data_IF_947676358537
#
_entry.id   IF_947676358537
#
_cell.length_a   1.000
_cell.length_b   1.000
_cell.length_c   1.000
_cell.angle_alpha   90.00
_cell.angle_beta   90.00
_cell.angle_gamma   90.00
#
_symmetry.space_group_name_H-M   'P 1'
#
loop_
_entity.id
_entity.type
_entity.pdbx_description
1 polymer ?
#
# COMPACT_ATOMS: atom_id res chain seq x y z
N UNK A 1 6.86 16.55 -17.36
CA UNK A 1 7.68 17.38 -16.41
C UNK A 1 6.93 16.98 -14.93
N UNK A 2 7.92 16.58 -14.18
CA UNK A 2 8.21 16.07 -12.95
C UNK A 2 7.47 17.29 -11.94
N UNK A 3 6.55 17.04 -11.34
CA UNK A 3 6.12 18.49 -10.23
C UNK A 3 7.95 18.33 -9.01
N UNK A 4 8.13 19.05 -8.59
CA UNK A 4 9.45 19.29 -7.66
C UNK A 4 8.57 19.01 -6.72
N UNK A 5 9.02 18.14 -5.68
CA UNK A 5 8.38 18.05 -4.21
C UNK A 5 8.76 19.23 -3.30
N UNK A 6 7.98 19.34 -2.62
CA UNK A 6 8.00 20.73 -1.71
C UNK A 6 7.97 20.42 -0.58
N UNK A 7 8.06 21.67 0.36
CA UNK A 7 8.08 21.18 1.54
C UNK A 7 6.62 21.08 2.06
N UNK A 8 5.90 21.72 1.88
CA UNK A 8 4.35 21.40 2.08
C UNK A 8 3.83 19.88 2.23
N UNK A 9 4.46 19.53 0.92
CA UNK A 9 4.15 18.41 0.53
C UNK A 9 4.69 16.85 1.68
N UNK A 10 5.90 17.40 1.85
CA UNK A 10 6.32 16.49 3.49
C UNK A 10 5.74 16.65 4.62
N UNK A 11 5.74 18.19 4.76
CA UNK A 11 5.44 18.22 5.89
C UNK A 11 3.56 17.80 6.49
N UNK A 12 2.96 17.57 5.41
CA UNK A 12 1.52 17.24 4.72
C UNK A 12 1.38 16.11 5.22
N UNK A 13 2.80 14.89 4.34
CA UNK A 13 2.89 13.67 4.71
C UNK A 13 2.91 12.80 5.76
N UNK A 14 3.53 13.84 6.81
CA UNK A 14 4.43 13.79 8.08
C UNK A 14 3.24 14.03 8.68
N UNK A 15 2.23 14.90 8.84
CA UNK A 15 1.23 14.78 9.67
C UNK A 15 -0.19 13.49 9.07
N UNK A 16 0.05 13.10 8.18
CA UNK A 16 -1.31 12.13 7.90
C UNK A 16 -0.93 10.69 8.47
N UNK A 17 0.90 10.98 8.17
CA UNK A 17 1.11 9.15 8.69
C UNK A 17 1.01 9.34 10.09
N UNK A 18 1.50 10.56 10.90
CA UNK A 18 0.96 10.29 12.24
C UNK A 18 -0.04 10.51 12.94
N UNK A 19 -1.31 10.80 12.06
CA UNK A 19 -2.74 10.95 12.21
C UNK A 19 -3.22 9.08 12.19
N UNK A 20 -2.42 8.74 11.00
CA UNK A 20 -2.73 6.94 10.93
C UNK A 20 -2.32 6.33 12.17
N UNK A 21 -0.90 6.94 12.93
CA UNK A 21 -0.96 6.21 13.84
C UNK A 21 -1.31 6.00 15.07
N UNK A 22 -1.44 7.33 15.16
CA UNK A 22 -2.75 7.87 16.34
C UNK A 22 -4.14 6.76 16.09
N UNK A 23 -4.47 6.75 15.15
CA UNK A 23 -5.88 6.18 14.90
C UNK A 23 -5.81 4.53 14.91
N UNK A 24 -4.41 3.79 14.86
CA UNK A 24 -4.01 2.62 15.15
C UNK A 24 -3.57 2.63 16.90
N UNK A 25 -3.96 3.43 17.73
CA UNK A 25 -3.79 3.45 18.86
C UNK A 25 -2.08 4.03 19.32
N UNK A 26 -1.32 4.73 18.59
CA UNK A 26 0.12 5.07 19.15
C UNK A 26 -0.51 6.55 19.49
N UNK A 27 -0.04 6.87 20.83
CA UNK A 27 -0.03 8.11 21.57
C UNK A 27 0.86 9.47 20.85
N UNK A 28 2.23 8.84 20.80
CA UNK A 28 3.06 9.63 20.20
C UNK A 28 4.33 8.64 19.00
N UNK A 29 3.76 8.86 17.84
CA UNK A 29 4.33 8.24 17.04
C UNK A 29 5.95 8.75 16.57
N UNK A 30 6.44 7.70 16.53
CA UNK A 30 8.11 7.72 16.13
C UNK A 30 8.28 8.09 14.65
N UNK A 31 9.16 8.56 14.30
CA UNK A 31 9.13 8.89 12.92
C UNK A 31 9.31 7.72 11.82
N UNK A 32 9.83 6.36 12.87
CA UNK A 32 9.68 5.10 11.65
C UNK A 32 8.28 4.85 11.83
N UNK A 33 7.41 5.03 13.20
CA UNK A 33 6.28 4.43 13.10
C UNK A 33 5.46 5.19 11.72
N UNK A 34 5.83 6.76 11.77
CA UNK A 34 4.80 7.61 10.49
C UNK A 34 5.36 6.87 9.50
N UNK A 35 6.78 6.72 8.91
CA UNK A 35 7.21 6.08 7.79
C UNK A 35 6.56 4.84 7.59
N UNK A 36 6.18 3.95 8.37
CA UNK A 36 5.63 2.41 8.00
C UNK A 36 4.29 2.57 7.79
N UNK A 37 3.50 3.35 8.53
CA UNK A 37 2.11 3.46 8.48
C UNK A 37 1.88 4.12 6.57
N UNK A 38 2.70 5.36 6.73
CA UNK A 38 2.92 5.63 4.75
C UNK A 38 2.94 4.64 3.95
N UNK A 39 4.05 3.62 4.19
CA UNK A 39 3.95 2.67 3.73
C UNK A 39 2.76 1.62 2.99
N UNK A 40 2.38 1.65 4.66
CA UNK A 40 1.01 1.11 4.81
C UNK A 40 -0.67 1.73 3.64
N UNK A 41 -0.44 2.89 4.35
CA UNK A 41 -1.37 4.06 3.43
C UNK A 41 -1.15 3.37 1.74
N UNK A 42 0.18 3.04 1.63
CA UNK A 42 0.53 3.68 -0.23
C UNK A 42 0.21 2.00 -0.78
N UNK A 43 0.85 1.16 0.29
CA UNK A 43 0.10 -0.09 0.00
C UNK A 43 -1.46 -0.50 -0.82
N UNK A 44 -2.26 -0.19 0.92
CA UNK A 44 -3.64 -0.02 0.13
C UNK A 44 -4.10 0.45 -0.78
N UNK A 45 -3.41 2.04 -1.01
CA UNK A 45 -4.07 2.81 -2.04
C UNK A 45 -3.52 2.38 -3.41
N UNK A 46 -2.50 1.59 -3.62
CA UNK A 46 -2.31 0.56 -5.00
C UNK A 46 -3.59 -0.15 -4.91
N UNK A 47 -4.01 -1.11 -3.78
CA UNK A 47 -4.93 -1.83 -3.97
C UNK A 47 -6.41 -1.64 -4.26
N UNK A 48 -6.73 -0.08 -4.15
CA UNK A 48 -7.63 0.78 -4.34
C UNK A 48 -7.86 0.82 -5.83
N UNK A 49 -6.48 1.03 -6.41
CA UNK A 49 -6.59 1.63 -7.95
C UNK A 49 -7.53 0.79 -8.45
N UNK A 50 -7.88 1.22 -9.48
CA UNK A 50 -8.58 0.53 -10.69
C UNK A 50 -7.56 -0.44 -11.44
N UNK A 51 -7.77 -2.14 -11.19
CA UNK A 51 -7.25 -2.82 -12.06
C UNK A 51 -7.65 -2.43 -13.60
N UNK A 52 -7.46 -2.33 -14.93
CA UNK A 52 -8.02 -2.06 -15.88
C UNK A 52 -7.76 -3.32 -16.42
N UNK A 53 -6.83 -4.02 -16.22
CA UNK A 53 -6.61 -5.48 -16.68
C UNK A 53 -7.19 -6.48 -16.09
N UNK A 54 -7.53 -6.33 -14.92
CA UNK A 54 -8.52 -7.20 -14.28
C UNK A 54 -9.94 -7.32 -14.15
N UNK A 55 -10.24 -5.59 -14.60
CA UNK A 55 -11.27 -5.06 -15.56
C UNK A 55 -11.93 -5.83 -16.72
N UNK A 56 -10.82 -5.97 -17.52
CA UNK A 56 -10.83 -6.13 -18.62
C UNK A 56 -11.53 -7.46 -18.59
N UNK A 57 -10.89 -8.63 -17.52
CA UNK A 57 -10.57 -9.91 -17.24
C UNK A 57 -12.17 -10.40 -17.02
N UNK A 58 -13.00 -9.81 -15.78
CA UNK A 58 -14.00 -9.53 -15.51
C UNK A 58 -15.50 -8.66 -16.05
N UNK A 59 -14.68 -8.07 -16.84
CA UNK A 59 -16.20 -8.09 -17.71
C UNK A 59 -16.68 -8.61 -18.68
N UNK A 60 -17.65 -9.36 -17.88
CA UNK A 60 -19.13 -10.54 -18.76
C UNK A 60 -19.21 -9.96 -20.01
N UNK A 61 -19.36 -8.69 -20.53
CA UNK A 61 -20.20 -8.06 -21.53
C UNK A 61 -19.35 -8.41 -22.46
N UNK A 62 -17.86 -9.09 -22.98
CA UNK A 62 -17.58 -9.54 -23.99
C UNK A 62 -17.34 -10.79 -23.86
N UNK A 63 -17.44 -11.68 -23.25
CA UNK A 63 -17.10 -13.01 -23.59
C UNK A 63 -18.53 -13.74 -23.84
N UNK A 64 -18.85 -14.29 -24.37
CA UNK A 64 -19.83 -15.67 -24.84
C UNK A 64 -19.56 -16.28 -23.77
N UNK A 65 -19.46 -16.73 -22.47
CA UNK A 65 -18.98 -17.09 -21.71
C UNK A 65 -20.11 -19.12 -21.60
N UNK A 66 -19.95 -19.86 -21.85
CA UNK A 66 -20.50 -20.95 -21.81
C UNK A 66 -21.34 -20.95 -20.49
N UNK A 67 -22.87 -21.27 -21.16
CA UNK A 67 -23.99 -21.52 -20.18
C UNK A 67 -23.61 -21.96 -19.05
N UNK A 68 -22.87 -22.74 -18.43
CA UNK A 68 -22.62 -23.46 -17.67
C UNK A 68 -21.84 -22.42 -16.46
N UNK A 69 -20.71 -21.19 -16.84
CA UNK A 69 -20.39 -20.27 -16.15
C UNK A 69 -21.11 -19.17 -15.68
N UNK A 70 -22.26 -19.37 -16.68
CA UNK A 70 -23.81 -18.10 -16.41
C UNK A 70 -24.24 -18.61 -15.23
N UNK A 71 -24.83 -19.87 -15.65
CA UNK A 71 -25.72 -20.45 -14.21
C UNK A 71 -24.53 -20.14 -13.03
N UNK A 72 -23.47 -20.77 -12.85
CA UNK A 72 -22.71 -20.55 -11.43
C UNK A 72 -22.38 -19.32 -11.37
N UNK A 73 -22.35 -18.05 -11.70
CA UNK A 73 -22.63 -16.92 -11.81
C UNK A 73 -23.73 -16.29 -11.15
N UNK A 74 -25.25 -16.91 -11.61
CA UNK A 74 -26.60 -16.54 -11.38
C UNK A 74 -26.30 -17.29 -9.47
N UNK A 75 -25.97 -18.60 -9.59
CA UNK A 75 -25.75 -19.36 -8.61
C UNK A 75 -25.45 -18.58 -7.37
N UNK A 76 -24.06 -18.00 -7.49
CA UNK A 76 -23.49 -17.08 -7.19
C UNK A 76 -24.27 -15.71 -6.88
N UNK A 77 -24.45 -14.64 -7.34
CA UNK A 77 -25.19 -14.04 -7.46
C UNK A 77 -26.40 -14.12 -6.14
N UNK A 78 -27.24 -15.40 -6.13
CA UNK A 78 -27.95 -15.46 -5.73
C UNK A 78 -27.75 -15.89 -4.25
N UNK A 79 -26.64 -16.41 -3.71
CA UNK A 79 -26.05 -16.76 -2.14
C UNK A 79 -25.19 -15.40 -1.99
N UNK A 80 -24.96 -14.63 -2.77
CA UNK A 80 -25.09 -12.87 -2.08
C UNK A 80 -26.00 -12.65 -1.76
N UNK A 81 -27.51 -13.04 -2.56
CA UNK A 81 -28.54 -11.72 -2.06
C UNK A 81 -29.05 -12.92 -0.67
N UNK A 82 -28.85 -13.69 -0.28
CA UNK A 82 -29.19 -14.49 0.78
C UNK A 82 -28.21 -14.41 2.40
N UNK A 83 -27.54 -13.23 2.01
CA UNK A 83 -27.23 -12.87 2.85
C UNK A 83 -25.52 -13.42 3.79
N UNK A 84 -24.33 -13.86 2.54
CA UNK A 84 -23.51 -14.84 2.55
C UNK A 84 -22.46 -13.20 3.04
N UNK A 85 -22.99 -12.18 3.57
CA UNK A 85 -22.16 -10.71 3.29
C UNK A 85 -20.71 -11.30 4.22
N UNK A 86 -20.65 -12.01 5.36
CA UNK A 86 -19.54 -11.74 6.43
C UNK A 86 -18.38 -12.70 5.65
N UNK A 87 -18.62 -12.80 4.69
CA UNK A 87 -17.32 -13.90 3.97
C UNK A 87 -16.80 -13.15 2.96
N UNK A 88 -17.48 -11.90 2.61
CA UNK A 88 -16.92 -10.85 1.36
C UNK A 88 -15.50 -9.66 1.86
N UNK A 89 -14.96 -10.08 1.02
CA UNK A 89 -13.57 -9.27 1.20
C UNK A 89 -14.41 -8.18 0.64
N UNK A 90 -14.71 -6.79 0.62
CA UNK A 90 -15.46 -5.84 0.38
C UNK A 90 -14.43 -5.19 -0.33
N UNK A 91 -14.76 -5.52 -1.11
CA UNK A 91 -13.72 -3.89 -2.51
C UNK A 91 -13.66 -2.83 -1.93
N UNK A 92 -12.08 -2.78 -1.16
CA UNK A 92 -11.85 -0.96 -1.01
C UNK A 92 -12.29 -0.14 -2.30
N UNK A 93 -12.84 0.92 -0.99
CA UNK A 93 -13.47 2.16 -1.90
C UNK A 93 -12.61 2.70 -3.06
N UNK A 94 -12.90 3.43 -3.55
CA UNK A 94 -11.48 4.00 -4.49
C UNK A 94 -10.91 4.87 -3.61
N UNK A 95 -9.45 5.17 -3.97
CA UNK A 95 -8.27 5.81 -2.98
C UNK A 95 -8.96 7.35 -3.17
N UNK A 96 -8.81 8.42 -2.08
CA UNK A 96 -8.94 9.50 -2.04
C UNK A 96 -7.61 10.10 -2.91
N UNK A 97 -8.00 11.39 -3.41
CA UNK A 97 -6.76 12.01 -4.38
C UNK A 97 -5.48 12.48 -3.29
N UNK A 98 -5.57 12.79 -2.61
CA UNK A 98 -4.47 12.89 -1.39
C UNK A 98 -3.91 11.65 -0.99
N UNK A 99 -4.49 10.94 -1.29
CA UNK A 99 -3.81 9.38 -0.41
C UNK A 99 -3.30 9.39 -1.74
N UNK A 100 -3.31 9.37 -3.16
CA UNK A 100 -2.64 8.87 -4.28
C UNK A 100 -1.49 10.22 -4.16
N UNK A 101 -1.25 10.90 -4.07
CA UNK A 101 -0.74 12.23 -3.93
C UNK A 101 0.40 11.62 -2.96
N UNK A 102 0.20 11.41 -2.00
CA UNK A 102 1.18 10.99 -0.88
C UNK A 102 2.01 9.74 -1.39
N UNK A 103 1.40 8.61 -1.99
CA UNK A 103 1.92 7.52 -2.24
C UNK A 103 3.12 8.01 -3.56
N UNK A 104 2.59 8.69 -4.12
CA UNK A 104 3.56 9.32 -5.52
C UNK A 104 4.78 9.68 -4.97
N UNK A 105 4.41 10.92 -3.48
CA UNK A 105 5.34 11.94 -3.34
C UNK A 105 5.97 10.64 -2.56
N UNK A 106 5.64 9.48 -1.80
CA UNK A 106 6.24 8.36 -0.99
C UNK A 106 7.71 8.16 -2.25
N UNK A 107 7.04 7.28 -3.50
CA UNK A 107 7.87 6.65 -4.32
C UNK A 107 8.92 7.44 -4.82
N UNK A 108 8.59 8.81 -5.09
CA UNK A 108 9.91 9.65 -5.65
C UNK A 108 10.63 9.52 -4.80
N UNK A 109 10.13 9.70 -3.41
CA UNK A 109 11.51 10.04 -2.15
C UNK A 109 12.40 8.63 -2.06
N UNK A 110 11.69 7.16 -2.67
CA UNK A 110 12.44 5.92 -2.63
C UNK A 110 13.38 5.96 -3.77
N UNK A 111 13.60 7.08 -4.67
CA UNK A 111 14.47 6.99 -5.87
C UNK A 111 16.23 7.08 -5.03
N UNK A 112 16.45 6.59 -5.98
CA UNK A 112 18.15 6.38 -5.32
C UNK A 112 18.11 5.58 -3.90
N UNK A 113 17.41 4.70 -3.11
CA UNK A 113 17.40 3.63 -2.16
C UNK A 113 18.18 3.17 -1.97
N UNK A 114 19.15 3.50 -0.98
CA UNK A 114 20.21 2.54 -1.00
C UNK A 114 20.57 0.64 -1.17
N UNK A 115 19.18 0.26 -0.78
CA UNK A 115 18.85 -1.24 -0.38
C UNK A 115 17.69 -1.59 -1.66
N UNK A 116 17.59 -1.07 -2.74
CA UNK A 116 15.83 -1.26 -2.95
C UNK A 116 15.21 -2.84 -2.83
N UNK A 117 16.24 -3.94 -2.57
CA UNK A 117 15.53 -5.03 -2.38
C UNK A 117 14.66 -5.30 -0.73
N UNK A 118 15.32 -4.19 -0.03
CA UNK A 118 14.89 -4.67 1.49
C UNK A 118 13.79 -3.53 1.52
N UNK A 119 13.62 -2.55 0.50
CA UNK A 119 12.80 -1.82 0.70
C UNK A 119 11.38 -2.39 -0.12
N UNK A 120 11.75 -3.29 -1.18
CA UNK A 120 10.62 -4.17 -1.86
C UNK A 120 9.88 -5.40 -0.90
N UNK A 121 10.95 -5.65 0.59
CA UNK A 121 10.28 -6.79 1.17
C UNK A 121 9.46 -5.79 2.12
N UNK A 122 9.92 -4.95 2.63
CA UNK A 122 8.91 -3.89 3.20
C UNK A 122 8.02 -3.28 2.92
N UNK A 123 7.56 -2.86 1.81
CA UNK A 123 6.71 -2.71 0.76
C UNK A 123 5.56 -3.71 0.93
N UNK A 124 5.86 -5.19 0.55
CA UNK A 124 5.53 -6.75 0.10
C UNK A 124 4.90 -6.75 1.99
N UNK A 125 5.60 -6.96 3.10
CA UNK A 125 4.69 -6.92 4.49
C UNK A 125 3.64 -5.57 4.52
N UNK A 126 4.29 -4.71 4.30
CA UNK A 126 3.20 -3.67 4.18
C UNK A 126 2.05 -3.61 3.49
N UNK A 127 2.02 -4.06 2.38
CA UNK A 127 1.05 -4.29 1.30
C UNK A 127 0.27 -5.68 2.06
N UNK A 128 1.14 -6.42 3.36
CA UNK A 128 -0.13 -7.09 4.17
C UNK A 128 0.64 -9.09 3.41
N UNK A 129 1.53 -8.76 2.25
CA UNK A 129 2.25 -10.27 2.19
C UNK A 129 2.75 -10.89 3.18
N UNK A 130 2.49 -12.80 3.78
CA UNK A 130 3.27 -12.80 5.06
C UNK A 130 4.46 -13.32 4.55
N UNK A 131 5.19 -12.80 5.81
CA UNK A 131 6.84 -13.09 5.38
C UNK A 131 7.32 -14.19 5.08
N UNK A 132 7.05 -15.53 5.27
CA UNK A 132 7.14 -16.46 4.76
C UNK A 132 7.14 -16.50 2.78
N UNK A 133 6.46 -16.12 2.77
CA UNK A 133 6.00 -16.16 1.43
C UNK A 133 7.23 -14.95 0.50
N UNK A 134 7.17 -13.79 1.32
CA UNK A 134 8.45 -13.09 0.62
C UNK A 134 9.88 -13.78 0.92
N UNK A 135 9.89 -14.75 2.01
CA UNK A 135 11.72 -14.86 2.42
C UNK A 135 11.65 -16.38 1.21
N UNK A 136 10.46 -16.70 1.18
CA UNK A 136 10.80 -18.42 0.02
C UNK A 136 10.98 -17.56 -1.70
N UNK A 137 10.44 -16.15 -1.96
CA UNK A 137 10.53 -15.39 -3.07
C UNK A 137 11.57 -15.02 -3.38
N UNK A 138 12.13 -14.27 -2.08
CA UNK A 138 13.77 -13.59 -1.71
C UNK A 138 14.55 -14.94 -1.89
N UNK A 139 14.20 -15.67 -1.32
CA UNK A 139 15.94 -16.33 -1.04
C UNK A 139 16.51 -16.42 0.29
N UNK A 140 15.75 -15.75 0.99
CA UNK A 140 16.26 -15.56 2.97
C UNK A 140 15.33 -15.97 3.74
N UNK A 141 15.90 -15.60 4.81
CA UNK A 141 15.14 -16.40 5.89
C UNK A 141 13.81 -15.11 6.11
N UNK A 142 13.18 -15.81 7.68
CA UNK A 142 11.98 -14.81 7.75
C UNK A 142 12.68 -13.88 8.95
N UNK A 143 13.12 -14.00 9.59
CA UNK A 143 13.90 -12.90 10.20
C UNK A 143 15.10 -12.06 9.30
N UNK A 144 15.75 -12.16 7.97
CA UNK A 144 15.88 -11.26 7.30
C UNK A 144 15.18 -10.32 6.88
N UNK A 145 13.56 -10.90 6.24
CA UNK A 145 12.58 -9.89 6.10
C UNK A 145 12.37 -8.72 7.00
N UNK A 146 12.08 -8.88 8.15
CA UNK A 146 11.86 -7.95 9.18
C UNK A 146 13.04 -7.36 9.48
N UNK A 147 14.48 -7.54 9.52
CA UNK A 147 15.23 -6.87 9.85
C UNK A 147 15.47 -6.05 8.48
N UNK A 148 15.19 -6.31 7.36
CA UNK A 148 14.81 -5.55 5.65
C UNK A 148 13.80 -4.82 6.27
N UNK A 149 12.44 -4.33 7.06
CA UNK A 149 11.68 -3.82 7.22
C UNK A 149 12.17 -2.68 7.99
N UNK A 150 12.45 -3.13 9.17
CA UNK A 150 13.40 -2.27 10.48
C UNK A 150 14.75 -1.02 9.75
N UNK A 151 15.51 -1.68 8.57
CA UNK A 151 16.50 -1.02 8.29
C UNK A 151 15.84 -0.25 7.47
N UNK A 152 14.88 -0.42 5.95
CA UNK A 152 14.30 0.27 5.35
C UNK A 152 13.48 1.50 5.71
N UNK A 153 12.58 1.47 6.42
CA UNK A 153 11.52 2.50 7.33
C UNK A 153 12.76 3.35 8.48
N UNK A 154 13.94 2.50 8.77
CA UNK A 154 15.01 3.64 9.87
C UNK A 154 15.68 4.86 7.92
N UNK A 155 15.40 4.61 7.13
CA UNK A 155 16.35 5.17 6.16
C UNK A 155 15.20 5.99 5.19
N UNK A 156 14.06 5.73 5.64
CA UNK A 156 12.45 6.47 4.59
C UNK A 156 12.04 7.25 6.39
N UNK A 157 12.47 7.17 7.54
CA UNK A 157 12.44 8.23 8.55
C UNK A 157 13.31 9.01 8.37
N UNK A 158 14.72 8.80 8.45
CA UNK A 158 15.67 9.38 7.90
C UNK A 158 15.39 10.71 6.97
N UNK A 159 15.21 10.53 5.78
CA UNK A 159 14.89 11.03 4.42
C UNK A 159 13.91 12.00 5.25
N UNK A 160 12.77 11.55 5.36
CA UNK A 160 11.94 12.08 5.63
C UNK A 160 11.94 13.79 6.67
N UNK A 161 12.43 13.19 7.47
CA UNK A 161 13.06 14.03 8.52
C UNK A 161 14.12 15.17 8.47
N UNK A 162 15.10 14.53 7.41
CA UNK A 162 15.95 15.74 6.59
C UNK A 162 15.23 16.34 5.84
N UNK A 163 14.11 16.03 4.63
CA UNK A 163 13.79 16.38 4.10
C UNK A 163 12.21 17.77 4.33
N UNK A 164 11.79 17.57 5.84
CA UNK A 164 11.49 18.57 6.67
C UNK A 164 12.09 19.80 7.23
N UNK A 165 13.36 19.28 7.55
CA UNK A 165 14.61 20.54 7.62
C UNK A 165 14.58 21.12 6.87
N UNK A 166 15.39 20.66 5.59
CA UNK A 166 16.36 21.30 4.90
C UNK A 166 15.09 22.22 4.07
N UNK A 167 13.59 21.45 4.30
CA UNK A 167 13.16 22.95 3.23
C UNK A 167 12.33 23.89 3.97
N UNK A 168 12.49 23.58 5.36
CA UNK A 168 12.26 24.55 6.38
C UNK A 168 12.64 25.47 6.66
N UNK A 169 14.42 25.81 6.43
CA UNK A 169 15.33 26.46 6.37
C UNK A 169 15.61 27.32 4.86
#
# INVERSE_FOLDING_TARGET
>A
MSREITSQDVTAMMAAGASLARDHGMSDPCPETIAWELLIEAADTLKCLPDRERGWLASCDRSAWPPVLIEQAERWAAAVARGGWDAMTVRPGPPSAAAIERMDTLFRLTVGFPRPLDLRRAFLLASGVPAHLIARHTKCSRRTVFNARDRSVAVLAERLDNMSKNLAA
#
